data_IF_656858322790
#
_entry.id   IF_656858322790
#
_cell.length_a   1.000
_cell.length_b   1.000
_cell.length_c   1.000
_cell.angle_alpha   90.00
_cell.angle_beta   90.00
_cell.angle_gamma   90.00
#
_symmetry.space_group_name_H-M   'P 1'
#
loop_
_entity.id
_entity.type
_entity.pdbx_description
1 polymer ?
#
# COMPACT_ATOMS: atom_id res chain seq x y z
N UNK A 1 -16.07 0.09 4.44
CA UNK A 1 -15.21 -1.48 3.28
C UNK A 1 -15.76 -2.79 3.77
N UNK A 2 -15.99 -3.13 5.32
CA UNK A 2 -16.73 -4.13 5.22
C UNK A 2 -17.68 -4.63 4.49
N UNK A 3 -18.75 -4.16 4.35
CA UNK A 3 -20.09 -5.12 3.69
C UNK A 3 -19.65 -5.26 1.95
N UNK A 4 -18.61 -4.34 1.90
CA UNK A 4 -17.75 -4.02 0.43
C UNK A 4 -16.97 -4.97 0.12
N UNK A 5 -16.58 -5.84 1.19
CA UNK A 5 -15.63 -6.80 0.78
C UNK A 5 -16.18 -8.55 -0.31
N UNK A 6 -17.63 -8.26 0.39
CA UNK A 6 -18.72 -9.59 -0.18
C UNK A 6 -18.58 -9.04 -1.86
N UNK A 7 -18.76 -8.11 -1.79
CA UNK A 7 -18.73 -7.80 -3.90
C UNK A 7 -17.79 -8.70 -4.21
N UNK A 8 -16.98 -8.94 -4.18
CA UNK A 8 -15.49 -9.93 -4.40
C UNK A 8 -16.24 -11.13 -4.75
N UNK A 9 -17.12 -11.87 -4.05
CA UNK A 9 -17.76 -12.79 -4.20
C UNK A 9 -18.67 -13.77 -5.86
N UNK A 10 -19.14 -12.18 -6.15
CA UNK A 10 -19.47 -12.13 -7.59
C UNK A 10 -17.86 -11.87 -8.88
N UNK A 11 -17.28 -11.81 -8.41
CA UNK A 11 -16.28 -11.46 -9.40
C UNK A 11 -15.26 -12.98 -9.79
N UNK A 12 -15.42 -13.51 -10.54
CA UNK A 12 -15.37 -14.31 -11.21
C UNK A 12 -14.03 -14.84 -12.14
N UNK A 13 -14.31 -13.34 -13.00
CA UNK A 13 -12.83 -13.12 -14.21
C UNK A 13 -12.18 -11.68 -13.93
N UNK A 14 -10.79 -12.11 -14.16
CA UNK A 14 -10.15 -11.28 -13.90
C UNK A 14 -10.04 -10.19 -14.80
N UNK A 15 -11.10 -10.47 -15.98
CA UNK A 15 -11.11 -9.23 -17.09
C UNK A 15 -12.46 -8.54 -16.13
N UNK A 16 -13.25 -9.11 -15.70
CA UNK A 16 -14.38 -7.80 -14.66
C UNK A 16 -13.43 -6.72 -14.00
N UNK A 17 -12.23 -7.89 -12.92
CA UNK A 17 -11.50 -7.05 -12.26
C UNK A 17 -10.36 -6.11 -12.39
N UNK A 18 -10.20 -6.45 -13.85
CA UNK A 18 -9.08 -5.25 -14.77
C UNK A 18 -10.01 -4.22 -15.47
N UNK A 19 -11.04 -4.40 -15.59
CA UNK A 19 -12.36 -3.56 -15.87
C UNK A 19 -11.98 -2.17 -14.70
N UNK A 20 -12.56 -3.18 -13.71
CA UNK A 20 -12.44 -2.13 -12.22
C UNK A 20 -10.98 -1.59 -11.72
N UNK A 21 -10.09 -2.01 -12.35
CA UNK A 21 -8.81 -1.59 -12.14
C UNK A 21 -8.45 -0.27 -13.09
N UNK A 22 -8.94 -0.19 -14.20
CA UNK A 22 -9.18 0.51 -14.92
C UNK A 22 -9.87 2.12 -14.22
N UNK A 23 -11.24 1.90 -13.94
CA UNK A 23 -12.28 2.19 -13.19
C UNK A 23 -10.81 3.33 -11.80
N UNK A 24 -10.51 2.64 -11.33
CA UNK A 24 -9.56 3.12 -9.92
C UNK A 24 -8.29 3.78 -10.27
N UNK A 25 -7.80 3.50 -11.55
CA UNK A 25 -6.79 4.29 -12.10
C UNK A 25 -7.25 5.76 -12.55
N UNK A 26 -8.25 5.65 -13.48
CA UNK A 26 -8.89 6.99 -13.72
C UNK A 26 -9.37 7.80 -12.43
N UNK A 27 -9.96 6.59 -11.43
CA UNK A 27 -9.93 7.76 -10.05
C UNK A 27 -8.69 8.73 -9.48
N UNK A 28 -7.72 7.70 -9.74
CA UNK A 28 -6.69 7.99 -9.43
C UNK A 28 -5.97 8.99 -9.68
N UNK A 29 -5.89 8.79 -11.03
CA UNK A 29 -5.61 10.20 -11.51
C UNK A 29 -6.79 11.76 -11.64
N UNK A 30 -7.42 11.73 -11.30
CA UNK A 30 -8.46 12.68 -10.85
C UNK A 30 -8.38 13.39 -9.77
N UNK A 31 -8.19 12.37 -8.77
CA UNK A 31 -7.78 12.99 -7.47
C UNK A 31 -6.48 13.52 -7.22
N UNK A 32 -5.60 13.02 -7.73
CA UNK A 32 -4.10 13.30 -8.29
C UNK A 32 -4.44 14.76 -8.89
N UNK A 33 -4.79 15.25 -9.59
CA UNK A 33 -5.25 16.45 -9.92
C UNK A 33 -6.07 17.05 -8.82
N UNK A 34 -7.14 17.02 -8.72
CA UNK A 34 -7.92 17.78 -7.73
C UNK A 34 -6.91 18.09 -6.39
N UNK A 35 -5.92 16.97 -5.66
CA UNK A 35 -5.31 17.15 -4.85
C UNK A 35 -4.32 18.32 -5.22
N UNK A 36 -3.67 18.22 -6.75
CA UNK A 36 -2.89 19.62 -6.72
C UNK A 36 -3.49 20.64 -7.10
N UNK A 37 -4.63 21.16 -7.23
CA UNK A 37 -5.71 22.21 -7.34
C UNK A 37 -5.64 22.76 -6.00
N UNK A 38 -6.40 21.91 -5.22
CA UNK A 38 -6.55 22.37 -3.78
C UNK A 38 -5.34 22.78 -3.48
N UNK A 39 -4.39 21.97 -3.51
CA UNK A 39 -3.04 22.20 -2.71
C UNK A 39 -2.66 23.86 -3.78
N UNK A 40 -2.61 24.39 -4.94
CA UNK A 40 -2.45 25.02 -5.39
C UNK A 40 -3.27 26.67 -5.01
N UNK A 41 -4.41 26.56 -4.90
CA UNK A 41 -5.50 27.05 -3.54
C UNK A 41 -4.80 27.83 -2.48
N UNK A 42 -4.81 27.10 -1.93
CA UNK A 42 -3.94 26.86 -0.67
C UNK A 42 -2.96 27.52 0.16
N UNK A 43 -1.95 27.42 -1.23
CA UNK A 43 -0.85 28.09 -1.27
C UNK A 43 -0.45 29.18 -0.47
N UNK A 44 -0.01 29.47 0.76
CA UNK A 44 0.34 30.92 0.64
C UNK A 44 1.43 30.87 2.04
N UNK A 45 2.43 31.36 0.76
CA UNK A 45 3.75 31.42 1.77
C UNK A 45 4.16 32.50 2.52
N UNK A 46 3.86 32.01 4.15
CA UNK A 46 4.19 32.54 5.28
C UNK A 46 5.25 32.31 5.84
N UNK A 47 6.37 33.00 6.01
CA UNK A 47 7.70 33.14 6.81
C UNK A 47 7.78 32.47 8.24
N UNK A 48 6.41 31.92 8.92
CA UNK A 48 6.46 31.08 9.97
C UNK A 48 6.27 29.87 9.80
N UNK A 49 5.71 28.98 8.94
CA UNK A 49 5.32 27.87 8.00
C UNK A 49 7.11 27.24 8.06
N UNK A 50 7.99 28.08 7.77
CA UNK A 50 9.76 27.53 7.72
C UNK A 50 10.46 27.14 9.10
N UNK A 51 9.76 27.17 10.49
CA UNK A 51 9.81 26.73 11.74
C UNK A 51 9.49 25.71 11.96
N UNK A 52 8.17 25.16 11.39
CA UNK A 52 7.56 23.84 11.79
C UNK A 52 7.81 22.90 10.62
N UNK A 53 7.53 23.11 9.66
CA UNK A 53 7.80 22.23 8.39
C UNK A 53 9.23 21.02 8.50
N UNK A 54 10.31 21.29 9.41
CA UNK A 54 11.58 20.86 9.40
C UNK A 54 11.68 20.21 10.63
N UNK A 55 11.03 20.17 11.72
CA UNK A 55 10.90 19.99 12.85
C UNK A 55 11.29 18.08 13.50
N UNK A 56 11.93 17.49 12.86
CA UNK A 56 12.35 16.29 13.59
C UNK A 56 12.91 16.49 14.68
N UNK A 57 11.32 16.67 15.84
CA UNK A 57 11.60 16.52 17.31
C UNK A 57 11.90 15.03 17.96
N UNK A 58 12.06 14.05 17.42
CA UNK A 58 12.94 13.13 18.17
C UNK A 58 13.22 11.71 17.25
N UNK A 59 14.18 10.48 17.49
CA UNK A 59 14.36 9.91 16.83
C UNK A 59 12.93 8.94 16.71
N UNK A 60 12.16 8.70 17.70
CA UNK A 60 10.80 7.75 17.68
C UNK A 60 10.10 8.46 15.81
N UNK A 61 10.23 9.78 16.12
CA UNK A 61 9.34 10.42 14.94
C UNK A 61 10.57 10.20 13.33
N UNK A 62 11.72 10.05 13.50
CA UNK A 62 12.08 9.81 12.21
C UNK A 62 11.82 8.39 12.36
N UNK A 63 12.04 7.28 13.05
CA UNK A 63 11.92 5.63 12.83
C UNK A 63 10.19 5.68 12.08
N UNK A 64 9.41 6.05 12.54
CA UNK A 64 7.42 6.48 12.89
C UNK A 64 7.58 6.78 11.04
N UNK A 65 8.72 7.17 10.68
CA UNK A 65 8.75 8.21 9.23
C UNK A 65 9.01 7.00 8.29
N UNK A 66 10.28 6.56 8.74
CA UNK A 66 10.60 5.58 7.92
C UNK A 66 9.86 4.00 7.68
N UNK A 67 9.33 4.05 8.74
CA UNK A 67 8.53 2.44 8.74
C UNK A 67 7.43 2.78 8.38
N UNK A 68 6.82 4.19 8.10
CA UNK A 68 5.45 4.83 7.16
C UNK A 68 5.98 4.57 5.68
N UNK A 69 7.40 5.36 5.32
CA UNK A 69 7.79 4.98 3.86
C UNK A 69 7.40 3.69 3.65
N UNK A 70 8.12 2.87 4.45
CA UNK A 70 8.34 1.19 3.54
C UNK A 70 7.20 0.75 3.39
N UNK A 71 6.05 1.19 3.74
CA UNK A 71 4.38 0.74 3.75
C UNK A 71 3.95 1.45 2.11
N UNK A 72 4.54 2.92 1.66
CA UNK A 72 4.12 3.26 0.64
C UNK A 72 5.06 2.02 -0.44
N UNK A 73 6.34 1.79 -0.12
CA UNK A 73 7.41 1.33 -1.35
C UNK A 73 6.94 0.05 -1.53
N UNK A 74 6.42 -0.78 -0.60
CA UNK A 74 5.72 -2.35 -0.63
C UNK A 74 4.43 -3.08 -1.43
N UNK A 75 4.96 -3.05 -2.69
CA UNK A 75 4.01 -3.79 -3.53
C UNK A 75 4.01 -5.27 -3.98
N UNK A 76 5.16 -6.10 -3.49
CA UNK A 76 5.97 -6.79 -3.78
C UNK A 76 4.99 -7.96 -3.83
N UNK A 77 3.47 -7.93 -3.31
CA UNK A 77 2.69 -8.87 -3.29
C UNK A 77 1.87 -9.67 -4.21
N UNK A 78 1.86 -7.86 -5.20
CA UNK A 78 1.26 -7.83 -6.69
C UNK A 78 2.01 -8.41 -7.85
N UNK A 79 3.21 -8.06 -7.09
CA UNK A 79 4.87 -8.60 -8.22
C UNK A 79 4.30 -10.02 -8.96
N UNK A 80 4.55 -11.19 -7.83
CA UNK A 80 3.88 -12.47 -8.39
C UNK A 80 2.98 -13.02 -8.96
N UNK A 81 1.65 -11.84 -8.57
CA UNK A 81 0.23 -12.00 -9.78
C UNK A 81 0.19 -11.58 -10.80
N UNK A 82 1.07 -10.19 -11.21
CA UNK A 82 1.43 -9.81 -12.63
C UNK A 82 1.92 -10.74 -13.08
N UNK A 83 3.40 -11.51 -12.86
CA UNK A 83 3.73 -12.46 -13.38
C UNK A 83 2.97 -14.14 -13.94
N UNK A 84 2.29 -14.26 -12.83
CA UNK A 84 1.64 -15.32 -12.85
C UNK A 84 0.31 -15.49 -14.42
N UNK A 85 0.19 -14.25 -14.40
CA UNK A 85 -1.05 -14.00 -15.27
C UNK A 85 -0.58 -13.61 -16.37
N UNK A 86 0.51 -12.97 -16.49
CA UNK A 86 1.12 -12.66 -17.62
C UNK A 86 1.21 -14.25 -19.00
N UNK A 87 0.61 -13.76 -19.98
CA UNK A 87 0.54 -15.10 -20.83
C UNK A 87 2.11 -15.40 -21.25
N UNK A 88 3.04 -14.32 -21.75
CA UNK A 88 4.06 -14.38 -22.06
C UNK A 88 5.31 -13.02 -21.50
N UNK A 89 5.69 -13.31 -19.61
CA UNK A 89 6.32 -12.56 -18.79
C UNK A 89 7.66 -12.65 -19.34
N UNK A 90 7.96 -11.34 -20.20
CA UNK A 90 9.32 -10.95 -20.75
C UNK A 90 10.06 -10.18 -19.43
N UNK A 91 11.21 -10.72 -19.30
CA UNK A 91 12.24 -10.41 -17.82
C UNK A 91 12.07 -8.60 -18.13
N UNK A 92 12.72 -8.18 -19.24
CA UNK A 92 12.76 -6.35 -19.67
C UNK A 92 11.55 -5.58 -19.70
N UNK A 93 10.50 -6.29 -20.11
CA UNK A 93 9.40 -5.66 -19.43
C UNK A 93 9.21 -5.94 -18.26
N UNK A 94 8.68 -6.79 -17.55
CA UNK A 94 8.18 -7.07 -16.52
C UNK A 94 8.84 -5.98 -15.62
N UNK A 95 10.31 -6.19 -15.31
CA UNK A 95 11.31 -5.12 -15.12
C UNK A 95 10.57 -3.81 -15.15
N UNK A 96 11.01 -3.08 -16.16
CA UNK A 96 10.56 -1.85 -16.61
C UNK A 96 9.66 -1.57 -16.05
N UNK A 97 8.12 -1.86 -16.35
CA UNK A 97 6.88 -1.76 -15.87
C UNK A 97 6.63 -1.99 -13.86
N UNK A 98 7.61 -2.75 -13.52
CA UNK A 98 7.57 -2.88 -11.86
C UNK A 98 8.30 -1.80 -11.40
N UNK A 99 9.54 -1.51 -11.95
CA UNK A 99 10.32 -0.14 -11.40
C UNK A 99 9.29 1.24 -11.28
N UNK A 100 9.05 0.92 -12.75
CA UNK A 100 8.08 2.36 -12.84
C UNK A 100 7.07 2.63 -11.90
N UNK A 101 6.54 1.60 -11.59
CA UNK A 101 4.92 1.67 -10.91
C UNK A 101 5.46 1.36 -9.67
N UNK A 102 6.86 0.85 -9.01
CA UNK A 102 6.99 0.81 -7.81
C UNK A 102 8.05 2.35 -7.23
N UNK A 103 7.67 3.37 -8.53
CA UNK A 103 8.86 4.52 -8.19
C UNK A 103 7.72 5.49 -8.36
N UNK A 104 6.72 5.84 -9.08
CA UNK A 104 5.94 6.67 -9.01
C UNK A 104 4.78 6.89 -7.91
N UNK A 105 4.30 5.72 -7.08
CA UNK A 105 3.89 6.08 -5.91
C UNK A 105 4.68 6.85 -4.92
N UNK A 106 5.16 6.49 -4.32
CA UNK A 106 6.34 6.85 -3.87
C UNK A 106 6.48 8.33 -3.70
N UNK A 107 6.84 8.82 -4.92
CA UNK A 107 7.17 9.64 -5.42
C UNK A 107 5.90 11.14 -5.50
N UNK A 108 5.14 10.70 -5.95
CA UNK A 108 3.34 11.08 -5.63
C UNK A 108 3.55 11.68 -4.11
N UNK A 109 3.20 10.60 -2.99
CA UNK A 109 3.61 10.77 -1.59
C UNK A 109 4.09 11.88 -1.93
N UNK A 110 5.59 11.88 -1.43
CA UNK A 110 6.51 12.09 -1.40
C UNK A 110 6.30 14.03 -1.36
N UNK A 111 6.06 14.00 -2.85
CA UNK A 111 5.63 15.70 -3.75
C UNK A 111 4.44 15.96 -2.65
N UNK A 112 3.22 15.18 -2.64
CA UNK A 112 2.04 15.71 -1.79
C UNK A 112 2.51 16.08 -0.75
N UNK A 113 2.82 14.95 0.18
CA UNK A 113 3.26 15.19 1.88
C UNK A 113 4.40 16.69 1.70
N UNK A 114 5.12 16.71 1.15
CA UNK A 114 5.80 18.12 0.54
C UNK A 114 5.64 19.20 0.61
N UNK A 115 4.38 19.13 -0.13
CA UNK A 115 3.62 20.64 0.00
C UNK A 115 2.48 20.76 0.55
N UNK A 116 1.86 19.77 1.15
CA UNK A 116 1.19 19.77 2.23
C UNK A 116 1.78 20.11 3.83
N UNK A 117 3.02 20.06 4.03
CA UNK A 117 3.88 20.49 5.40
C UNK A 117 3.90 21.67 4.96
N UNK A 118 4.13 22.59 3.82
CA UNK A 118 3.84 24.02 3.43
C UNK A 118 2.07 25.18 3.57
N UNK A 119 1.88 23.89 3.63
CA UNK A 119 0.41 24.32 3.95
C UNK A 119 -0.28 24.40 5.23
N UNK A 120 -0.38 22.77 6.11
CA UNK A 120 -0.99 22.69 6.96
C UNK A 120 0.14 22.78 8.17
N UNK A 121 -0.15 23.59 9.04
CA UNK A 121 0.71 23.94 9.86
C UNK A 121 0.73 22.75 11.63
N UNK A 122 -0.46 21.55 11.24
CA UNK A 122 -0.90 20.65 12.30
C UNK A 122 0.20 19.29 11.62
N UNK A 123 0.41 18.61 12.10
CA UNK A 123 1.09 16.88 11.88
C UNK A 123 0.40 16.55 10.51
N UNK A 124 0.58 16.49 10.16
CA UNK A 124 -0.05 16.06 8.20
C UNK A 124 -0.09 14.03 9.00
N UNK A 125 -0.62 13.89 9.95
CA UNK A 125 -0.94 12.26 9.97
C UNK A 125 -2.56 12.30 9.40
N UNK A 126 -2.56 11.15 8.84
CA UNK A 126 -4.09 11.06 7.97
C UNK A 126 -4.13 11.32 6.59
N UNK A 127 -5.36 11.36 6.32
CA UNK A 127 -5.75 11.86 4.47
C UNK A 127 -5.70 13.18 4.07
N UNK A 128 -4.51 13.82 3.40
CA UNK A 128 -4.72 15.06 2.54
C UNK A 128 -5.64 15.66 2.31
N UNK A 129 -6.35 15.11 1.79
CA UNK A 129 -7.92 15.31 1.16
C UNK A 129 -9.11 15.78 2.21
N UNK A 130 -8.52 15.48 3.26
CA UNK A 130 -9.82 15.86 4.84
C UNK A 130 -9.28 16.62 5.37
N UNK A 131 -7.74 17.37 5.15
CA UNK A 131 -7.99 18.45 5.64
C UNK A 131 -8.02 19.98 4.95
N UNK A 132 -8.35 19.59 4.13
CA UNK A 132 -9.36 20.74 3.30
C UNK A 132 -10.36 21.63 3.70
N UNK A 133 -10.26 22.68 4.08
CA UNK A 133 -11.62 22.72 4.99
C UNK A 133 -12.16 23.85 3.56
N UNK A 134 -13.42 23.52 3.72
CA UNK A 134 -14.56 24.02 2.84
C UNK A 134 -14.30 25.93 3.23
N UNK A 135 -14.13 26.56 3.91
CA UNK A 135 -14.36 28.08 4.34
C UNK A 135 -12.80 28.21 3.35
N UNK A 136 -11.88 28.01 2.91
CA UNK A 136 -10.71 28.46 2.15
C UNK A 136 -11.12 28.05 0.82
N UNK A 137 -11.70 26.89 0.77
CA UNK A 137 -11.70 26.18 -0.63
C UNK A 137 -12.81 25.80 -1.34
N UNK A 138 -13.02 25.73 -2.79
CA UNK A 138 -13.82 24.96 -3.35
C UNK A 138 -14.87 23.89 -2.59
N UNK A 139 -15.42 24.12 -2.02
CA UNK A 139 -16.51 22.61 -1.33
C UNK A 139 -16.31 21.51 -2.52
N UNK A 140 -16.79 22.21 -3.35
CA UNK A 140 -17.57 21.09 -4.81
C UNK A 140 -15.86 20.53 -5.35
N UNK A 141 -15.18 20.45 -5.30
CA UNK A 141 -13.77 20.32 -5.37
C UNK A 141 -13.20 18.96 -4.96
N UNK A 142 -13.98 19.76 -3.25
CA UNK A 142 -12.97 18.85 -1.93
C UNK A 142 -14.17 17.86 -2.18
N UNK A 143 -15.43 17.66 -2.37
CA UNK A 143 -16.65 16.95 -2.46
C UNK A 143 -16.01 15.81 -3.57
N UNK A 144 -15.70 16.35 -4.47
CA UNK A 144 -15.07 16.12 -5.87
C UNK A 144 -13.69 14.67 -5.62
N UNK A 145 -12.84 15.47 -4.55
CA UNK A 145 -11.83 14.53 -4.75
C UNK A 145 -12.15 13.52 -3.53
N UNK A 146 -12.70 13.50 -2.70
CA UNK A 146 -13.21 12.56 -1.63
C UNK A 146 -14.08 11.51 -2.74
N UNK A 147 -14.87 12.02 -3.14
CA UNK A 147 -16.26 10.66 -3.93
C UNK A 147 -14.67 9.70 -5.03
N UNK A 148 -13.79 10.61 -5.84
CA UNK A 148 -12.99 10.11 -6.71
C UNK A 148 -11.58 9.38 -5.95
N UNK A 149 -11.18 9.55 -4.41
CA UNK A 149 -10.88 8.78 -3.52
C UNK A 149 -11.08 7.51 -3.19
N UNK A 150 -12.65 7.37 -3.03
CA UNK A 150 -13.13 6.78 -2.30
C UNK A 150 -13.52 5.37 -3.26
N UNK A 151 -14.04 5.65 -4.60
CA UNK A 151 -13.80 5.05 -5.69
C UNK A 151 -12.83 3.90 -6.02
N UNK A 152 -11.18 5.13 -5.64
CA UNK A 152 -10.08 4.40 -5.97
C UNK A 152 -9.21 3.75 -4.97
N UNK A 153 -9.95 3.59 -3.69
CA UNK A 153 -9.64 2.98 -2.71
C UNK A 153 -10.88 1.81 -2.39
N UNK A 154 -12.08 1.44 -2.53
CA UNK A 154 -12.41 0.69 -3.25
C UNK A 154 -12.82 -0.44 -3.67
N UNK A 155 -11.90 0.32 -4.91
CA UNK A 155 -11.24 -0.43 -6.43
C UNK A 155 -9.91 -1.21 -5.90
N UNK A 156 -9.46 -0.60 -5.51
CA UNK A 156 -8.13 -1.16 -5.30
C UNK A 156 -8.18 -2.36 -4.09
N UNK A 157 -9.29 -2.09 -2.62
CA UNK A 157 -9.65 -3.11 -1.67
C UNK A 157 -10.23 -4.13 -2.60
N UNK A 158 -11.29 -3.93 -3.30
CA UNK A 158 -11.95 -5.59 -4.15
C UNK A 158 -10.46 -6.32 -4.83
N UNK A 159 -9.47 -5.35 -5.52
CA UNK A 159 -8.76 -5.85 -6.20
C UNK A 159 -7.53 -6.74 -5.11
N UNK A 160 -7.11 -6.26 -4.05
CA UNK A 160 -6.25 -6.66 -3.39
C UNK A 160 -7.25 -8.53 -2.23
N UNK A 161 -8.51 -8.17 -2.25
CA UNK A 161 -9.38 -9.04 -1.97
C UNK A 161 -9.19 -10.46 -2.88
N UNK A 162 -9.47 -10.41 -3.43
CA UNK A 162 -9.01 -10.93 -5.36
C UNK A 162 -8.29 -11.95 -5.12
N UNK A 163 -6.92 -11.03 -5.18
CA UNK A 163 -5.78 -11.34 -4.95
C UNK A 163 -5.23 -12.40 -4.15
N UNK A 164 -5.51 -12.00 -2.95
CA UNK A 164 -5.61 -12.65 -1.43
C UNK A 164 -6.33 -13.95 -1.69
N UNK A 165 -7.73 -14.18 -1.89
CA UNK A 165 -8.35 -15.18 -2.31
C UNK A 165 -7.99 -16.07 -2.86
N UNK A 166 -7.03 -16.08 -4.18
CA UNK A 166 -6.27 -16.81 -4.73
C UNK A 166 -4.82 -17.41 -4.21
N UNK A 167 -3.99 -16.28 -3.54
CA UNK A 167 -3.17 -16.66 -2.57
C UNK A 167 -3.94 -18.10 -1.28
N UNK A 168 -5.09 -17.46 -1.10
CA UNK A 168 -5.78 -18.83 0.29
C UNK A 168 -5.64 -19.71 -0.33
N UNK A 169 -6.52 -19.87 -1.45
CA UNK A 169 -6.86 -21.21 -1.89
C UNK A 169 -5.42 -21.98 -2.66
N UNK A 170 -4.83 -21.33 -3.25
CA UNK A 170 -2.78 -21.83 -3.51
C UNK A 170 -2.24 -22.96 -2.64
N UNK A 171 -2.75 -22.22 -1.41
CA UNK A 171 -1.87 -22.85 -0.09
C UNK A 171 -2.71 -24.08 0.15
N UNK A 172 -3.72 -24.38 -0.17
CA UNK A 172 -4.93 -25.90 -0.12
C UNK A 172 -4.77 -26.62 -0.54
N UNK A 173 -4.25 -25.82 -2.29
CA UNK A 173 -4.65 -26.72 -3.44
C UNK A 173 -3.46 -26.57 -4.34
N UNK A 174 -2.57 -26.27 -4.01
CA UNK A 174 -0.87 -26.21 -4.62
C UNK A 174 -1.00 -25.42 -5.87
N UNK A 175 -0.29 -25.10 -6.75
CA UNK A 175 -0.06 -24.43 -7.86
C UNK A 175 -1.03 -24.52 -8.64
N UNK A 176 -2.19 -23.71 -8.84
CA UNK A 176 -3.61 -23.82 -9.67
C UNK A 176 -3.20 -22.82 -11.03
N UNK A 177 -3.68 -23.72 -11.94
CA UNK A 177 -3.74 -22.88 -13.36
C UNK A 177 -5.29 -22.58 -13.21
N UNK A 178 -5.60 -21.26 -14.22
CA UNK A 178 -6.64 -20.24 -14.15
C UNK A 178 -8.17 -20.72 -14.56
N UNK A 179 -7.72 -22.07 -14.82
CA UNK A 179 -9.46 -23.18 -15.25
C UNK A 179 -9.42 -24.02 -14.18
N UNK A 180 -8.75 -24.21 -13.11
CA UNK A 180 -9.42 -24.67 -11.82
C UNK A 180 -9.65 -23.90 -10.84
N UNK A 181 -9.03 -22.26 -11.10
CA UNK A 181 -9.89 -21.07 -9.94
C UNK A 181 -11.39 -21.19 -10.32
N UNK A 182 -11.69 -21.08 -11.42
CA UNK A 182 -12.82 -20.36 -12.41
C UNK A 182 -14.12 -21.58 -11.70
N UNK A 183 -13.48 -22.81 -11.53
CA UNK A 183 -14.89 -23.32 -10.90
C UNK A 183 -15.00 -23.84 -9.30
N UNK A 184 -14.03 -23.17 -8.46
CA UNK A 184 -14.24 -22.80 -7.36
C UNK A 184 -13.58 -21.67 -5.99
N UNK A 185 -13.60 -20.61 -7.32
CA UNK A 185 -13.89 -19.31 -7.06
C UNK A 185 -14.74 -18.57 -5.56
N UNK A 186 -15.71 -19.42 -5.54
CA UNK A 186 -16.82 -18.38 -4.43
C UNK A 186 -16.35 -19.15 -3.13
N UNK A 187 -15.79 -20.06 -2.94
CA UNK A 187 -15.50 -20.20 -1.49
C UNK A 187 -14.13 -19.44 -0.68
N UNK A 188 -13.47 -19.82 -1.64
CA UNK A 188 -11.91 -18.59 -1.63
C UNK A 188 -12.83 -17.08 -1.05
N UNK A 189 -13.25 -16.16 -2.28
CA UNK A 189 -13.57 -15.12 -2.36
C UNK A 189 -14.39 -15.06 -0.74
N UNK A 190 -15.05 -16.08 -0.76
CA UNK A 190 -16.24 -15.61 0.60
C UNK A 190 -15.50 -16.41 1.92
N UNK A 191 -14.60 -16.48 1.95
CA UNK A 191 -13.46 -16.96 3.24
C UNK A 191 -12.18 -15.42 3.27
N UNK A 192 -12.01 -14.53 2.22
CA UNK A 192 -11.50 -13.57 2.58
C UNK A 192 -12.00 -12.52 2.48
N UNK A 193 -13.63 -12.11 2.00
CA UNK A 193 -14.22 -11.51 2.15
C UNK A 193 -14.63 -11.28 4.32
N UNK A 194 -14.93 -12.63 4.86
CA UNK A 194 -14.77 -12.98 5.73
C UNK A 194 -14.15 -12.58 6.86
N UNK A 195 -12.81 -13.15 6.36
CA UNK A 195 -11.85 -12.69 7.81
C UNK A 195 -11.67 -10.82 7.44
N UNK A 196 -11.85 -10.38 6.69
CA UNK A 196 -11.79 -9.09 6.47
C UNK A 196 -12.83 -8.16 7.44
N UNK A 197 -14.13 -8.90 7.12
CA UNK A 197 -15.31 -8.40 7.73
C UNK A 197 -14.98 -8.64 9.38
N UNK A 198 -14.43 -9.38 9.77
CA UNK A 198 -14.26 -9.89 11.38
C UNK A 198 -12.48 -9.33 11.72
N UNK A 199 -11.85 -8.70 10.69
CA UNK A 199 -10.53 -7.87 11.09
C UNK A 199 -10.93 -6.38 11.54
N UNK A 200 -12.18 -5.92 10.45
CA UNK A 200 -12.59 -4.61 10.38
C UNK A 200 -13.07 -4.56 11.51
N UNK A 201 -13.61 -5.66 12.42
CA UNK A 201 -15.46 -5.60 13.31
C UNK A 201 -13.68 -5.63 14.82
N UNK A 202 -12.72 -6.27 14.71
CA UNK A 202 -12.13 -6.61 16.04
C UNK A 202 -11.28 -5.25 16.30
N UNK A 203 -10.84 -4.83 15.05
CA UNK A 203 -9.91 -3.30 15.03
C UNK A 203 -11.03 -2.32 15.61
N UNK A 204 -12.31 -2.37 15.57
CA UNK A 204 -13.33 -1.35 15.87
C UNK A 204 -13.70 -1.97 17.41
N UNK A 205 -14.25 -3.02 17.75
CA UNK A 205 -13.45 -3.13 19.23
C UNK A 205 -12.73 -3.51 20.06
N UNK A 206 -11.35 -3.89 19.55
CA UNK A 206 -10.27 -3.47 20.30
C UNK A 206 -10.24 -2.02 20.64
N UNK A 207 -10.30 -1.06 19.85
CA UNK A 207 -10.31 0.64 20.51
C UNK A 207 -9.15 1.06 19.70
N UNK A 208 -8.00 -0.31 18.86
CA UNK A 208 -6.74 0.45 18.72
C UNK A 208 -6.69 1.60 18.27
N UNK A 209 -5.64 2.52 18.46
CA UNK A 209 -5.22 3.27 17.96
C UNK A 209 -4.50 3.51 16.88
N UNK A 210 -5.16 4.50 15.88
CA UNK A 210 -4.52 4.15 14.64
C UNK A 210 -3.17 4.10 14.25
N UNK A 211 -2.14 4.48 15.08
CA UNK A 211 -0.99 4.41 15.20
C UNK A 211 -0.68 2.92 15.51
N UNK A 212 -0.87 2.62 16.63
CA UNK A 212 -0.79 1.22 17.20
C UNK A 212 -1.10 0.03 15.87
N UNK A 213 -1.97 0.52 15.29
CA UNK A 213 -2.35 -0.53 14.22
C UNK A 213 -1.58 -0.84 12.87
N UNK A 214 -0.81 0.77 12.39
CA UNK A 214 -0.13 1.23 11.37
C UNK A 214 1.47 0.35 12.26
N UNK A 215 1.63 0.55 12.74
CA UNK A 215 2.91 -0.40 13.51
C UNK A 215 3.05 -2.14 13.43
N UNK A 216 1.64 -2.15 13.64
CA UNK A 216 1.41 -4.29 13.42
C UNK A 216 1.31 -4.19 12.37
N UNK A 217 0.51 -3.70 11.22
CA UNK A 217 0.49 -3.81 10.28
C UNK A 217 1.73 -3.96 9.32
N UNK A 218 2.44 -2.73 9.78
CA UNK A 218 4.23 -2.98 9.36
C UNK A 218 4.78 -3.95 9.25
N UNK A 219 4.75 -4.37 10.78
CA UNK A 219 5.54 -6.00 10.84
C UNK A 219 5.68 -6.77 9.64
N UNK A 220 4.57 -7.46 9.19
CA UNK A 220 3.95 -7.69 7.88
C UNK A 220 4.87 -7.36 6.69
N UNK A 221 5.26 -6.04 6.60
CA UNK A 221 5.61 -5.31 5.08
C UNK A 221 6.60 -5.68 5.40
N UNK A 222 7.94 -5.54 6.67
CA UNK A 222 9.06 -5.68 6.54
C UNK A 222 9.43 -7.45 6.50
N UNK A 223 8.66 -8.50 7.41
CA UNK A 223 8.91 -9.57 6.57
C UNK A 223 8.90 -9.82 4.89
N UNK A 224 7.78 -9.23 4.44
CA UNK A 224 7.80 -9.37 3.28
C UNK A 224 9.20 -8.62 2.40
N UNK A 225 9.24 -7.40 2.40
CA UNK A 225 10.47 -6.95 1.91
C UNK A 225 11.73 -6.70 1.91
N UNK A 226 12.06 -6.80 3.86
CA UNK A 226 13.60 -6.86 4.07
C UNK A 226 14.19 -9.13 4.78
N UNK A 227 13.30 -9.70 5.04
CA UNK A 227 13.64 -10.58 5.67
C UNK A 227 12.99 -12.14 4.40
N UNK A 228 12.07 -12.11 4.18
CA UNK A 228 11.55 -13.09 3.10
C UNK A 228 12.73 -13.19 1.81
N UNK A 229 12.70 -11.98 1.12
CA UNK A 229 13.06 -12.25 -0.11
C UNK A 229 14.61 -12.64 0.29
N UNK A 230 15.24 -11.85 0.74
CA UNK A 230 16.92 -12.08 1.49
C UNK A 230 16.99 -13.62 1.77
N UNK A 231 16.08 -14.19 2.56
CA UNK A 231 16.11 -15.52 3.03
C UNK A 231 16.47 -16.77 1.94
N UNK A 232 14.81 -15.88 1.23
CA UNK A 232 14.78 -17.06 0.02
C UNK A 232 16.41 -17.17 -0.95
N UNK A 233 16.80 -15.82 -1.38
CA UNK A 233 17.96 -16.00 -2.46
C UNK A 233 18.96 -16.25 -1.69
N UNK A 234 19.34 -16.03 -0.35
CA UNK A 234 20.18 -16.88 0.40
C UNK A 234 20.46 -18.70 0.07
N UNK A 235 19.12 -19.28 0.07
CA UNK A 235 19.03 -20.53 0.06
C UNK A 235 18.76 -21.08 -1.81
N UNK A 236 18.55 -20.23 -2.93
CA UNK A 236 18.37 -20.55 -3.93
C UNK A 236 19.26 -20.64 -4.63
N UNK A 237 20.70 -19.55 -4.31
CA UNK A 237 21.95 -18.69 -4.99
C UNK A 237 23.24 -19.30 -4.48
N UNK A 238 23.76 -20.27 -4.54
CA UNK A 238 25.06 -20.61 -3.63
C UNK A 238 25.96 -19.24 -3.34
N UNK A 239 26.47 -18.84 -2.27
CA UNK A 239 27.59 -17.43 -1.71
C UNK A 239 28.65 -17.42 -2.77
N UNK A 240 29.40 -18.59 -3.48
CA UNK A 240 30.28 -18.60 -4.22
C UNK A 240 30.13 -17.89 -5.65
N UNK A 241 29.37 -17.58 -5.65
CA UNK A 241 28.18 -17.61 -7.22
C UNK A 241 28.12 -15.97 -7.60
N UNK A 242 27.36 -15.86 -6.41
CA UNK A 242 26.64 -14.48 -5.87
C UNK A 242 27.07 -13.67 -4.83
N UNK A 243 28.62 -13.47 -4.63
CA UNK A 243 29.15 -13.44 -3.65
C UNK A 243 28.27 -11.61 -2.92
N UNK A 244 28.32 -10.71 -4.13
CA UNK A 244 27.80 -9.07 -4.00
C UNK A 244 26.99 -9.37 -3.67
N UNK A 245 25.75 -9.91 -4.23
CA UNK A 245 24.20 -10.32 -4.27
C UNK A 245 24.45 -10.76 -2.65
N UNK A 246 24.81 -11.77 -1.99
CA UNK A 246 24.54 -12.39 -1.18
C UNK A 246 25.01 -11.15 0.29
N UNK A 247 26.11 -10.35 -0.20
CA UNK A 247 25.83 -9.49 1.26
C UNK A 247 25.15 -8.42 1.51
N UNK A 248 24.85 -7.89 0.06
CA UNK A 248 23.35 -7.33 0.42
C UNK A 248 22.19 -7.94 1.03
N UNK A 249 21.55 -9.17 0.38
CA UNK A 249 21.29 -10.07 0.80
C UNK A 249 20.75 -9.92 3.15
N UNK A 250 22.67 -9.95 3.28
CA UNK A 250 23.07 -10.06 4.67
C UNK A 250 22.22 -8.77 5.49
N UNK A 251 22.69 -7.46 4.39
CA UNK A 251 22.73 -6.36 4.92
C UNK A 251 21.10 -5.86 5.21
N UNK A 252 20.00 -6.42 3.96
CA UNK A 252 18.96 -6.27 4.03
C UNK A 252 18.05 -6.92 5.35
N UNK A 253 18.72 -8.43 5.45
CA UNK A 253 18.15 -9.20 6.58
C UNK A 253 18.45 -8.37 8.07
N UNK A 254 19.44 -7.78 8.05
CA UNK A 254 19.95 -7.17 9.93
C UNK A 254 18.63 -5.79 9.68
N UNK A 255 18.93 -5.06 8.70
CA UNK A 255 18.21 -4.06 8.94
C UNK A 255 16.62 -4.45 9.02
N UNK A 256 16.20 -5.34 8.27
CA UNK A 256 14.47 -6.08 8.53
C UNK A 256 14.49 -6.20 9.89
N UNK A 257 15.62 -7.28 10.39
CA UNK A 257 15.41 -7.35 12.19
C UNK A 257 15.21 -6.55 12.82
N UNK A 258 16.17 -5.51 12.49
CA UNK A 258 17.06 -4.07 13.63
C UNK A 258 15.27 -3.22 13.07
N UNK A 259 14.65 -2.95 12.48
CA UNK A 259 13.08 -2.35 12.35
C UNK A 259 12.39 -2.85 13.34
N UNK A 260 11.83 -4.59 12.79
CA UNK A 260 11.05 -5.28 14.04
C UNK A 260 11.25 -4.61 15.47
N UNK A 261 12.68 -5.18 15.61
CA UNK A 261 12.70 -5.09 16.84
C UNK A 261 12.24 -3.75 17.88
N UNK A 262 12.62 -2.35 17.05
CA UNK A 262 12.15 -1.08 16.74
C UNK A 262 10.81 -0.96 16.87
N UNK A 263 10.33 -1.28 15.88
CA UNK A 263 9.07 -1.24 15.86
C UNK A 263 8.22 -2.18 17.07
N UNK A 264 8.96 -3.25 17.81
CA UNK A 264 8.45 -3.67 18.79
C UNK A 264 8.19 -2.91 20.16
N UNK A 265 9.40 -2.34 20.43
CA UNK A 265 9.71 -1.70 21.45
C UNK A 265 9.08 -1.00 21.70
N UNK A 266 8.44 0.14 20.43
CA UNK A 266 7.85 1.45 20.56
C UNK A 266 5.99 1.00 20.41
N UNK A 267 5.83 -0.45 20.66
CA UNK A 267 4.70 -0.93 20.70
C UNK A 267 4.37 -1.34 22.15
N UNK A 268 5.30 -1.54 22.87
CA UNK A 268 5.10 -1.75 24.01
C UNK A 268 5.05 -1.06 25.35
#
# INVERSE_FOLDING_TARGET
>A
MGVFSLLICFSKSIDQISFLSYIGGISFIVTSILIFVLLGQSFHFSSEIQQSAFHISSVRDFIYSIVKCSSIICNTQMVEHVVQVMERPQYRRFSLTYVFSASISPIFAIIVSFLGSFIFDENLDGNIVLKFDSSQNDKNLIIAAQITMLIFLIVSYLFRLYVNSRHFFQVFSGPIEIHNWLNNYSLPTFFSGLTMIALISWLHVAKIKSEKLLLICQIGVILYCFILPPVYFLKMFPFHEMKLWSIFSILFLILGVFIIIVTIYFLL
#
